data_IF_553794432144
#
_entry.id   IF_553794432144
#
_cell.length_a   1.000
_cell.length_b   1.000
_cell.length_c   1.000
_cell.angle_alpha   90.00
_cell.angle_beta   90.00
_cell.angle_gamma   90.00
#
_symmetry.space_group_name_H-M   'P 1'
#
loop_
_entity.id
_entity.type
_entity.pdbx_description
1 polymer ?
#
# COMPACT_ATOMS: atom_id res chain seq x y z
N UNK A 1 -102.00 0.99 6.52
CA UNK A 1 -100.67 -0.19 6.94
C UNK A 1 -99.95 -0.18 6.00
N UNK A 2 -98.42 0.85 6.08
CA UNK A 2 -97.78 1.53 5.14
C UNK A 2 -96.50 0.59 5.31
N UNK A 3 -95.84 -0.29 5.12
CA UNK A 3 -94.76 -1.36 4.98
C UNK A 3 -93.19 -0.15 4.43
N UNK A 4 -92.20 0.38 5.11
CA UNK A 4 -90.86 0.81 4.38
C UNK A 4 -89.83 -0.15 4.25
N UNK A 5 -89.89 -0.35 3.55
CA UNK A 5 -88.72 -0.82 3.07
C UNK A 5 -87.48 -0.36 3.28
N UNK A 6 -86.79 -0.55 3.98
CA UNK A 6 -84.97 -0.23 3.86
C UNK A 6 -84.26 -0.53 3.15
N UNK A 7 -83.52 -0.03 2.46
CA UNK A 7 -82.61 -0.51 1.56
C UNK A 7 -81.59 0.05 1.55
N UNK A 8 -80.68 -1.17 2.23
CA UNK A 8 -79.64 -1.76 2.52
C UNK A 8 -78.34 -1.15 1.65
N UNK A 9 -77.87 -0.76 1.43
CA UNK A 9 -76.18 -0.04 0.62
C UNK A 9 -75.28 -1.02 0.96
N UNK A 10 -74.75 -1.98 0.36
CA UNK A 10 -73.21 -2.06 0.42
C UNK A 10 -72.52 -1.59 -0.25
N UNK A 11 -71.25 -1.06 1.03
CA UNK A 11 -70.53 -0.38 0.55
C UNK A 11 -69.15 -1.32 0.07
N UNK A 12 -68.52 -2.35 -1.00
CA UNK A 12 -67.80 -2.53 -0.75
C UNK A 12 -66.51 -2.01 -1.17
N UNK A 13 -65.64 -2.04 0.01
CA UNK A 13 -64.30 -1.44 0.15
C UNK A 13 -63.66 -2.50 -0.46
N UNK A 14 -62.86 -1.99 -2.08
CA UNK A 14 -61.56 -2.55 -2.78
C UNK A 14 -60.39 -2.21 -1.67
N UNK A 15 -59.67 -3.05 -0.89
CA UNK A 15 -58.52 -2.96 -0.24
C UNK A 15 -57.57 -3.45 -1.52
N UNK A 16 -57.42 -2.64 -1.70
CA UNK A 16 -55.64 -2.80 -2.98
C UNK A 16 -54.49 -3.03 -1.60
N UNK A 17 -54.08 -3.89 -2.38
CA UNK A 17 -53.02 -4.04 -1.51
C UNK A 17 -51.62 -3.34 -2.25
N UNK A 18 -51.11 -2.21 -1.69
CA UNK A 18 -49.73 -1.73 -2.36
C UNK A 18 -48.41 -2.58 -1.54
N UNK A 19 -48.73 -3.73 -3.14
CA UNK A 19 -46.79 -4.11 -2.62
C UNK A 19 -45.97 -3.11 -2.98
N UNK A 20 -45.61 -2.93 -1.88
CA UNK A 20 -44.04 -1.63 -1.69
C UNK A 20 -43.14 -2.26 -2.08
N UNK A 21 -42.50 -2.88 -3.51
CA UNK A 21 -41.73 -3.17 -3.81
C UNK A 21 -39.93 -2.38 -3.48
N UNK A 22 -40.02 -3.29 -2.14
CA UNK A 22 -38.57 -2.50 -1.70
C UNK A 22 -37.57 -3.19 -2.98
N UNK A 23 -37.57 -2.40 -3.57
CA UNK A 23 -35.84 -2.74 -4.36
C UNK A 23 -34.65 -1.94 -3.38
N UNK A 24 -34.20 -2.90 -2.82
CA UNK A 24 -32.81 -2.25 -1.63
C UNK A 24 -32.21 -2.80 -3.54
N UNK A 25 -31.65 -1.81 -4.05
CA UNK A 25 -30.10 -1.97 -4.88
C UNK A 25 -29.58 -2.08 -3.64
N UNK A 26 -29.01 -2.79 -3.09
CA UNK A 26 -27.84 -3.15 -2.49
C UNK A 26 -26.94 -3.84 -3.45
N UNK A 27 -26.32 -2.92 -4.26
CA UNK A 27 -24.87 -2.93 -4.91
C UNK A 27 -23.98 -3.25 -3.65
N UNK A 28 -23.91 -4.67 -3.52
CA UNK A 28 -23.14 -5.59 -3.03
C UNK A 28 -21.84 -5.62 -4.15
N UNK A 29 -21.19 -4.10 -3.77
CA UNK A 29 -19.56 -4.48 -4.24
C UNK A 29 -19.16 -5.96 -3.50
N UNK A 30 -19.44 -6.65 -4.63
CA UNK A 30 -18.41 -7.93 -4.64
C UNK A 30 -17.32 -7.46 -4.52
N UNK A 31 -16.59 -7.29 -3.19
CA UNK A 31 -15.12 -6.97 -3.33
C UNK A 31 -14.10 -8.57 -3.88
N UNK A 32 -13.90 -8.55 -5.27
CA UNK A 32 -12.65 -9.58 -5.55
C UNK A 32 -12.31 -9.57 -4.55
N UNK A 33 -11.91 -11.01 -4.14
CA UNK A 33 -11.59 -11.55 -3.19
C UNK A 33 -10.34 -12.25 -3.50
N UNK A 34 -8.92 -11.33 -3.88
CA UNK A 34 -7.75 -11.90 -4.35
C UNK A 34 -6.79 -12.41 -3.38
N UNK A 35 -6.36 -13.89 -4.05
CA UNK A 35 -5.59 -13.99 -3.07
C UNK A 35 -3.96 -13.32 -2.70
N UNK A 36 -3.45 -13.42 -1.73
CA UNK A 36 -2.08 -12.94 -1.44
C UNK A 36 -1.02 -14.19 -1.23
N UNK A 37 -0.02 -14.02 -2.34
CA UNK A 37 1.23 -14.56 -2.26
C UNK A 37 2.48 -14.30 -1.11
N UNK A 38 2.00 -12.70 -0.64
CA UNK A 38 3.17 -12.06 -0.07
C UNK A 38 2.51 -10.77 0.76
N UNK A 39 2.41 -10.52 1.44
CA UNK A 39 2.24 -9.40 2.37
C UNK A 39 2.98 -9.25 3.65
N UNK A 40 2.99 -7.34 3.96
CA UNK A 40 4.49 -7.00 4.98
C UNK A 40 3.79 -5.87 5.47
N UNK A 41 3.61 -5.91 6.74
CA UNK A 41 2.81 -4.66 7.31
C UNK A 41 3.71 -3.82 8.46
N UNK A 42 5.31 -4.42 8.22
CA UNK A 42 5.68 -3.97 9.39
C UNK A 42 5.60 -4.29 10.75
N UNK A 43 4.53 -4.95 11.31
CA UNK A 43 3.73 -4.82 12.65
C UNK A 43 4.66 -6.11 13.39
N UNK A 44 5.57 -7.03 13.24
CA UNK A 44 5.88 -7.82 13.47
C UNK A 44 7.02 -7.52 14.32
N UNK A 45 7.14 -7.82 15.86
CA UNK A 45 8.42 -7.20 16.23
C UNK A 45 8.83 -6.00 16.41
N UNK A 46 7.26 -4.93 16.17
CA UNK A 46 7.71 -3.35 15.57
C UNK A 46 8.22 -2.86 16.90
N UNK A 47 9.01 -2.15 17.12
CA UNK A 47 9.92 -1.42 18.52
C UNK A 47 9.65 -0.18 17.42
N UNK A 48 9.49 1.04 18.02
CA UNK A 48 8.91 2.19 17.78
C UNK A 48 10.67 3.07 17.37
N UNK A 49 10.49 4.36 16.33
CA UNK A 49 12.11 4.87 16.27
C UNK A 49 13.23 3.88 16.05
N UNK A 50 13.17 2.64 16.03
CA UNK A 50 14.53 1.93 15.80
C UNK A 50 14.78 1.44 14.53
N UNK A 51 16.23 0.79 14.33
CA UNK A 51 16.24 0.36 12.82
C UNK A 51 15.24 -0.84 12.64
N UNK A 52 14.84 -1.02 11.76
CA UNK A 52 13.62 -1.49 10.92
C UNK A 52 14.60 -3.27 10.75
N UNK A 53 13.92 -3.64 11.59
CA UNK A 53 14.66 -5.10 12.14
C UNK A 53 12.93 -6.20 11.36
N UNK A 54 12.77 -6.11 10.85
CA UNK A 54 11.72 -7.21 10.45
C UNK A 54 12.21 -8.45 9.59
N UNK A 55 11.98 -9.84 9.97
CA UNK A 55 12.30 -10.81 9.32
C UNK A 55 12.59 -11.28 7.90
N UNK A 56 14.20 -11.58 7.64
CA UNK A 56 14.52 -11.62 6.43
C UNK A 56 14.18 -11.08 5.50
N UNK A 57 14.05 -9.63 5.34
CA UNK A 57 14.14 -7.91 5.18
C UNK A 57 15.88 -7.49 5.14
N UNK A 58 16.33 -6.97 4.23
CA UNK A 58 17.61 -6.49 4.16
C UNK A 58 17.48 -4.81 4.57
N UNK A 59 18.23 -4.03 5.05
CA UNK A 59 17.98 -2.81 5.65
C UNK A 59 19.54 -2.43 5.11
N UNK A 60 19.75 -1.71 4.36
CA UNK A 60 21.05 -1.44 3.43
C UNK A 60 20.98 -0.09 3.06
N UNK A 61 22.38 0.64 3.78
CA UNK A 61 22.73 2.16 3.42
C UNK A 61 24.01 1.74 2.16
N UNK A 62 23.28 2.01 0.77
CA UNK A 62 24.38 1.83 0.01
C UNK A 62 25.29 3.11 -0.53
N UNK A 63 25.02 4.44 0.37
CA UNK A 63 25.42 5.59 0.11
C UNK A 63 25.03 6.35 2.09
N UNK A 64 26.11 6.91 2.42
CA UNK A 64 26.15 7.37 3.61
C UNK A 64 25.56 6.10 4.99
N UNK A 65 24.95 6.64 5.94
CA UNK A 65 24.36 6.15 7.46
C UNK A 65 23.20 6.15 7.69
N UNK A 66 22.57 6.47 7.05
CA UNK A 66 20.88 6.56 7.38
C UNK A 66 20.00 5.04 6.58
N UNK A 67 19.59 4.36 7.47
CA UNK A 67 18.57 3.27 7.43
C UNK A 67 17.62 3.43 7.78
N UNK A 68 16.61 2.45 7.36
CA UNK A 68 15.39 2.15 7.68
C UNK A 68 14.95 2.41 8.97
N UNK A 69 14.32 2.49 9.36
CA UNK A 69 13.67 2.60 10.89
C UNK A 69 12.02 1.98 10.66
N UNK A 70 11.77 1.20 11.98
CA UNK A 70 9.95 1.40 12.04
C UNK A 70 9.41 2.52 12.93
N UNK A 71 8.58 2.97 12.14
CA UNK A 71 8.30 3.72 12.91
C UNK A 71 6.14 3.43 13.40
N UNK A 72 6.00 4.03 14.79
CA UNK A 72 4.70 3.58 15.10
C UNK A 72 3.67 4.39 15.40
N UNK A 73 2.45 4.90 14.52
CA UNK A 73 1.70 5.44 14.80
C UNK A 73 0.34 5.57 14.88
N UNK A 74 -0.47 5.40 15.85
CA UNK A 74 -1.88 5.15 16.18
C UNK A 74 -2.09 3.69 16.72
N UNK A 75 -1.40 2.90 16.66
CA UNK A 75 -0.94 1.36 16.47
C UNK A 75 -1.03 1.24 15.14
N UNK A 76 -0.39 1.80 13.95
CA UNK A 76 0.29 1.39 13.07
C UNK A 76 1.40 1.38 12.67
N UNK A 77 2.40 -0.21 12.31
CA UNK A 77 3.52 0.31 12.41
C UNK A 77 3.55 0.18 11.05
N UNK A 78 5.34 0.87 10.27
CA UNK A 78 5.61 1.25 9.01
C UNK A 78 7.14 1.67 8.97
N UNK A 79 7.55 1.22 7.38
CA UNK A 79 8.73 1.64 7.30
C UNK A 79 9.31 3.03 7.26
N UNK A 80 10.45 3.51 7.54
CA UNK A 80 10.14 5.22 7.30
C UNK A 80 11.85 4.76 6.87
N UNK A 81 12.05 6.31 5.59
CA UNK A 81 13.53 6.10 5.72
C UNK A 81 13.36 8.17 6.01
N UNK A 82 14.24 8.55 6.46
CA UNK A 82 14.42 10.03 6.98
C UNK A 82 15.80 10.26 6.93
N UNK A 83 16.18 11.41 6.18
CA UNK A 83 17.31 12.22 5.78
C UNK A 83 17.53 13.23 7.00
N UNK A 84 16.40 13.99 7.67
CA UNK A 84 16.26 14.62 8.25
C UNK A 84 17.50 15.19 9.44
N UNK A 85 18.15 15.74 9.78
CA UNK A 85 19.36 16.18 10.99
C UNK A 85 20.18 15.25 10.31
N UNK A 86 20.78 14.21 9.11
CA UNK A 86 21.79 13.25 8.96
C UNK A 86 23.20 14.41 8.71
N UNK A 87 24.09 13.74 9.35
CA UNK A 87 25.22 14.44 9.12
C UNK A 87 25.88 14.20 7.18
N UNK A 88 25.46 13.50 6.44
CA UNK A 88 25.60 12.94 5.41
C UNK A 88 25.56 13.64 4.78
N UNK A 89 25.96 14.23 3.25
CA UNK A 89 25.86 15.21 2.40
C UNK A 89 24.70 14.41 1.36
N UNK A 90 24.81 12.71 1.46
CA UNK A 90 24.15 11.67 0.53
C UNK A 90 23.77 10.79 0.91
N UNK A 91 22.89 10.03 1.81
CA UNK A 91 22.11 8.69 1.83
C UNK A 91 21.39 8.25 0.57
N UNK A 92 21.26 7.02 0.77
CA UNK A 92 21.12 6.23 -0.47
C UNK A 92 20.98 4.65 0.40
N UNK A 93 19.19 4.75 1.01
CA UNK A 93 18.71 3.98 1.36
C UNK A 93 18.07 2.39 0.79
N UNK A 94 18.32 0.90 0.78
CA UNK A 94 17.35 0.02 0.40
C UNK A 94 16.72 -0.77 1.45
N UNK A 95 15.83 -0.89 1.02
CA UNK A 95 14.63 -2.06 1.70
C UNK A 95 14.13 -3.26 0.92
N UNK A 96 14.61 -3.90 1.21
CA UNK A 96 14.53 -5.48 -0.36
C UNK A 96 14.11 -6.31 0.49
N UNK A 97 12.47 -6.79 0.44
CA UNK A 97 12.08 -7.69 0.81
C UNK A 97 13.09 -9.46 0.66
N UNK A 98 12.09 -10.07 1.71
CA UNK A 98 12.34 -11.60 1.32
C UNK A 98 12.85 -12.13 -0.10
N UNK A 99 12.87 -13.11 -0.52
CA UNK A 99 12.51 -13.91 -1.36
C UNK A 99 11.39 -14.63 -1.64
N UNK A 100 11.03 -14.27 -2.78
CA UNK A 100 9.09 -14.23 -2.86
C UNK A 100 9.13 -15.61 -4.21
N UNK A 101 8.67 -16.34 -4.18
CA UNK A 101 8.65 -17.41 -5.12
C UNK A 101 7.66 -17.20 -6.52
N UNK A 102 7.08 -16.99 -7.24
CA UNK A 102 6.17 -16.33 -8.49
C UNK A 102 5.96 -17.36 -9.55
N UNK A 103 6.43 -18.60 -9.27
CA UNK A 103 6.21 -19.79 -10.09
C UNK A 103 4.84 -20.94 -9.70
N UNK A 104 3.94 -20.30 -8.92
CA UNK A 104 2.98 -20.89 -8.47
C UNK A 104 1.45 -20.08 -8.92
N UNK A 105 1.83 -19.21 -9.38
CA UNK A 105 0.39 -18.42 -9.74
C UNK A 105 0.75 -17.11 -10.94
N UNK A 106 -0.15 -16.92 -11.44
CA UNK A 106 -0.41 -16.42 -12.73
C UNK A 106 -0.98 -14.70 -12.54
N UNK A 107 -0.50 -13.73 -12.99
CA UNK A 107 -1.46 -12.43 -13.22
C UNK A 107 -1.07 -11.64 -11.58
N UNK A 108 0.09 -11.88 -11.28
CA UNK A 108 0.43 -11.19 -9.61
C UNK A 108 0.79 -9.45 -10.08
N UNK A 109 0.31 -8.75 -9.29
CA UNK A 109 0.32 -7.50 -9.09
C UNK A 109 0.89 -7.33 -7.78
N UNK A 110 1.69 -6.21 -7.68
CA UNK A 110 2.65 -5.66 -6.60
C UNK A 110 1.52 -4.39 -6.16
N UNK A 111 1.27 -4.19 -4.84
CA UNK A 111 0.53 -3.10 -4.38
C UNK A 111 1.35 -2.59 -3.11
N UNK A 112 1.29 -1.16 -2.62
CA UNK A 112 1.61 -0.56 -1.29
C UNK A 112 1.24 0.59 -1.31
N UNK A 113 1.32 1.00 -0.07
CA UNK A 113 0.86 2.25 0.05
C UNK A 113 2.36 3.06 0.48
N UNK A 114 2.32 4.70 0.35
CA UNK A 114 3.49 5.46 0.45
C UNK A 114 3.27 6.64 1.12
N UNK A 115 3.97 6.89 2.08
CA UNK A 115 3.76 8.59 2.07
C UNK A 115 5.03 9.89 2.01
N UNK A 116 5.00 10.92 2.17
CA UNK A 116 6.25 11.44 2.32
C UNK A 116 6.02 12.71 3.72
N UNK A 117 7.02 13.03 4.18
CA UNK A 117 6.81 14.33 4.68
C UNK A 117 8.18 15.32 4.77
N UNK A 118 7.92 16.71 4.82
CA UNK A 118 8.79 17.50 4.36
C UNK A 118 10.11 17.52 2.85
N UNK A 119 9.57 16.85 2.31
CA UNK A 119 9.84 16.68 0.88
C UNK A 119 9.42 18.25 -0.21
N UNK A 120 10.72 18.42 -0.28
CA UNK A 120 10.78 19.48 -1.37
C UNK A 120 11.07 19.74 -2.62
N UNK A 121 11.62 18.69 -2.74
CA UNK A 121 12.65 18.34 -4.26
C UNK A 121 12.62 17.53 -4.66
N UNK A 122 12.23 17.05 -6.12
CA UNK A 122 12.19 15.71 -6.65
C UNK A 122 13.91 15.34 -6.54
N UNK A 123 14.74 16.13 -6.25
CA UNK A 123 15.62 15.63 -5.76
C UNK A 123 16.26 14.29 -4.63
N UNK A 124 14.89 14.58 -3.64
CA UNK A 124 15.04 13.68 -2.46
C UNK A 124 13.94 12.80 -3.35
N UNK A 125 13.82 11.44 -3.57
CA UNK A 125 13.18 10.48 -4.30
C UNK A 125 13.23 9.11 -3.48
N UNK A 126 11.97 8.63 -3.92
CA UNK A 126 12.03 6.74 -3.68
C UNK A 126 11.71 6.49 -4.80
N UNK A 127 11.59 4.87 -5.24
CA UNK A 127 11.76 4.12 -6.17
C UNK A 127 11.60 3.04 -5.95
N UNK A 128 10.59 2.12 -6.28
CA UNK A 128 10.37 0.48 -6.11
C UNK A 128 11.32 -0.19 -7.21
N UNK A 129 11.83 -1.62 -7.01
CA UNK A 129 12.87 -1.84 -8.18
C UNK A 129 12.31 -3.17 -7.64
N UNK A 130 12.32 -4.75 -8.62
CA UNK A 130 12.61 -5.95 -8.82
C UNK A 130 13.69 -6.57 -9.26
N UNK A 131 14.12 -7.45 -8.62
CA UNK A 131 15.31 -8.47 -8.92
C UNK A 131 15.21 -9.88 -9.08
N UNK A 132 16.24 -10.46 -9.94
CA UNK A 132 15.77 -11.67 -10.05
C UNK A 132 16.95 -12.95 -9.62
N UNK A 133 18.14 -11.76 -9.53
CA UNK A 133 19.27 -12.31 -9.47
C UNK A 133 20.38 -11.91 -8.12
N UNK A 134 19.41 -11.09 -7.16
CA UNK A 134 20.50 -10.55 -6.11
C UNK A 134 20.95 -11.55 -5.54
N UNK A 135 21.90 -11.71 -4.98
CA UNK A 135 22.20 -12.86 -4.13
C UNK A 135 21.82 -12.79 -2.60
N UNK A 136 21.65 -11.33 -2.12
CA UNK A 136 21.03 -11.15 -1.05
C UNK A 136 22.60 -10.50 0.17
N UNK A 137 23.61 -9.99 -0.53
CA UNK A 137 24.85 -9.76 -0.30
C UNK A 137 25.11 -8.12 -0.72
N UNK A 138 25.32 -8.20 -2.46
CA UNK A 138 25.91 -7.08 -2.93
C UNK A 138 24.66 -6.67 -3.92
N UNK A 139 24.53 -5.61 -3.58
CA UNK A 139 22.99 -4.61 -4.48
C UNK A 139 23.44 -4.42 -5.94
N UNK A 140 24.79 -3.95 -5.88
CA UNK A 140 25.69 -3.30 -6.76
C UNK A 140 26.15 -4.64 -7.91
N UNK A 141 25.50 -5.71 -8.09
CA UNK A 141 26.42 -6.91 -9.16
C UNK A 141 24.88 -7.35 -9.31
N UNK A 142 23.57 -6.94 -8.49
CA UNK A 142 22.39 -7.60 -9.29
C UNK A 142 21.68 -6.35 -10.08
N UNK A 143 21.00 -7.52 -10.96
CA UNK A 143 20.01 -6.43 -12.29
C UNK A 143 18.90 -5.76 -11.61
N UNK A 144 18.46 -4.63 -11.16
CA UNK A 144 17.40 -4.07 -10.30
C UNK A 144 16.74 -3.54 -11.53
N UNK A 145 15.38 -3.78 -12.34
CA UNK A 145 14.35 -3.29 -12.87
C UNK A 145 13.65 -2.53 -12.44
N UNK A 146 13.43 -0.91 -12.49
CA UNK A 146 12.41 0.00 -12.04
C UNK A 146 11.31 -0.55 -12.45
N UNK A 147 10.25 -0.20 -11.07
CA UNK A 147 8.39 -0.48 -11.59
C UNK A 147 8.16 0.53 -11.51
N UNK A 148 6.86 0.75 -12.89
CA UNK A 148 6.21 1.99 -12.49
C UNK A 148 5.38 2.05 -11.44
N UNK A 149 5.04 2.88 -10.25
CA UNK A 149 4.69 3.01 -8.97
C UNK A 149 4.19 4.28 -9.15
N UNK A 150 3.18 4.79 -8.41
CA UNK A 150 2.43 6.31 -7.96
C UNK A 150 2.75 6.30 -6.49
N UNK A 151 4.30 7.46 -6.39
CA UNK A 151 4.56 8.10 -5.32
C UNK A 151 4.22 8.90 -4.87
N UNK A 152 4.45 9.59 -3.44
CA UNK A 152 3.63 10.94 -2.79
C UNK A 152 4.98 11.83 -3.34
N UNK A 153 4.69 13.54 -4.25
CA UNK A 153 5.32 14.15 -4.61
C UNK A 153 5.13 15.23 -3.48
N UNK A 154 6.15 16.58 -3.41
CA UNK A 154 6.21 17.42 -2.77
C UNK A 154 4.98 18.04 -2.68
N UNK A 155 4.00 18.00 -3.43
CA UNK A 155 2.78 18.31 -3.08
C UNK A 155 1.55 17.61 -2.43
N UNK A 156 2.46 16.53 -2.41
CA UNK A 156 0.93 15.32 -1.47
C UNK A 156 1.38 15.84 -0.05
N UNK A 157 0.03 16.13 1.06
CA UNK A 157 -0.08 16.22 2.10
C UNK A 157 1.29 15.45 2.96
N UNK A 158 1.96 16.18 3.88
CA UNK A 158 2.64 15.54 4.91
C UNK A 158 1.86 14.02 5.56
N UNK A 159 2.47 13.47 5.35
CA UNK A 159 1.65 11.60 6.11
C UNK A 159 0.36 11.02 5.43
N UNK A 160 0.03 11.98 4.71
CA UNK A 160 -0.96 11.16 3.41
C UNK A 160 -0.38 9.86 2.93
N UNK A 161 -0.91 8.71 3.29
CA UNK A 161 -0.39 7.58 2.88
C UNK A 161 -1.45 7.41 1.12
N UNK A 162 -0.67 7.45 0.36
CA UNK A 162 -1.33 7.30 -1.23
C UNK A 162 -0.98 5.74 -1.62
N UNK A 163 -1.87 5.43 -2.94
CA UNK A 163 -1.59 3.97 -3.01
C UNK A 163 -0.99 4.14 -4.25
N UNK A 164 0.06 2.75 -4.48
CA UNK A 164 0.89 2.51 -5.45
C UNK A 164 0.34 2.71 -6.84
N UNK A 165 -1.11 1.86 -6.98
CA UNK A 165 -1.60 1.41 -7.90
C UNK A 165 -1.34 -0.05 -8.15
N UNK A 166 -1.79 -0.59 -9.47
CA UNK A 166 -1.58 -2.18 -9.13
C UNK A 166 -0.13 -2.45 -10.19
N UNK A 167 0.65 -2.83 -10.29
CA UNK A 167 2.07 -2.66 -10.76
C UNK A 167 1.70 -4.20 -11.21
N UNK A 168 1.49 -4.22 -12.60
CA UNK A 168 1.85 -5.48 -13.41
C UNK A 168 3.17 -6.37 -13.45
N UNK A 169 3.21 -7.75 -12.42
CA UNK A 169 4.50 -8.17 -12.47
C UNK A 169 4.23 -9.81 -13.72
N UNK A 170 3.58 -9.87 -14.10
CA UNK A 170 3.06 -11.30 -15.12
C UNK A 170 4.69 -11.42 -15.96
N UNK A 171 5.17 -9.87 -16.66
CA UNK A 171 6.43 -10.72 -16.85
C UNK A 171 8.11 -11.38 -16.44
N UNK A 172 7.67 -11.34 -14.79
CA UNK A 172 8.94 -11.82 -13.92
C UNK A 172 8.25 -13.30 -12.96
N UNK A 173 8.52 -14.79 -13.48
CA UNK A 173 8.81 -15.70 -12.93
C UNK A 173 9.74 -15.86 -11.94
N UNK A 174 9.82 -17.49 -11.15
CA UNK A 174 10.82 -18.10 -10.53
C UNK A 174 10.69 -17.29 -9.71
N UNK A 175 12.12 -16.80 -8.43
CA UNK A 175 12.28 -16.12 -7.36
C UNK A 175 12.58 -14.56 -7.90
N UNK A 176 12.36 -13.92 -6.81
CA UNK A 176 11.95 -12.64 -7.31
C UNK A 176 12.63 -11.87 -5.57
N UNK A 177 13.14 -10.58 -5.53
CA UNK A 177 13.10 -9.86 -4.55
C UNK A 177 12.40 -7.79 -5.02
N UNK A 178 11.53 -7.65 -4.38
CA UNK A 178 11.24 -6.89 -4.23
C UNK A 178 11.84 -5.36 -3.67
N UNK A 179 12.61 -4.07 -3.90
CA UNK A 179 13.26 -3.31 -3.03
C UNK A 179 13.06 -1.79 -3.26
N UNK A 180 12.62 -1.16 -1.59
CA UNK A 180 12.32 -0.21 -2.15
C UNK A 180 13.58 1.09 -1.55
N UNK A 181 14.18 1.97 -2.71
CA UNK A 181 15.28 2.88 -2.61
C UNK A 181 15.04 4.17 -2.59
N UNK A 182 15.45 4.77 -1.27
CA UNK A 182 15.51 6.28 -1.13
C UNK A 182 16.71 7.11 -1.17
N UNK A 183 16.56 7.86 -1.45
CA UNK A 183 17.63 9.12 -2.07
C UNK A 183 17.28 10.20 -0.99
N UNK A 184 18.09 10.76 -0.11
CA UNK A 184 18.36 12.06 0.48
C UNK A 184 19.38 12.62 0.83
N UNK A 185 18.98 13.47 2.10
CA UNK A 185 20.77 13.85 2.05
C UNK A 185 20.60 14.97 3.38
N UNK A 186 21.96 15.33 3.65
CA UNK A 186 21.81 17.09 5.01
C UNK A 186 21.01 18.16 4.54
N UNK A 187 21.13 18.33 3.91
CA UNK A 187 20.54 19.60 2.70
C UNK A 187 19.32 20.01 2.68
N UNK A 188 18.26 20.48 3.61
CA UNK A 188 17.07 21.26 3.80
C UNK A 188 16.50 21.26 2.53
N UNK A 189 16.47 20.69 1.33
CA UNK A 189 16.27 20.57 0.06
C UNK A 189 15.93 19.30 -0.19
N UNK A 190 16.69 18.44 0.29
CA UNK A 190 16.67 16.91 0.39
C UNK A 190 16.45 16.12 1.42
N UNK A 191 16.39 16.84 3.16
CA UNK A 191 16.34 16.16 4.28
C UNK A 191 15.03 15.47 4.69
N UNK A 192 13.84 15.38 3.21
CA UNK A 192 12.95 15.02 3.33
C UNK A 192 12.48 13.35 4.00
N UNK A 193 11.38 12.48 4.01
CA UNK A 193 11.00 11.46 4.57
C UNK A 193 10.04 10.91 3.66
N UNK A 194 10.29 9.45 3.70
CA UNK A 194 9.49 8.66 2.63
C UNK A 194 9.06 7.41 3.70
N UNK A 195 7.54 7.28 3.85
CA UNK A 195 7.26 6.07 4.36
C UNK A 195 6.68 5.39 3.69
N UNK A 196 6.79 3.73 3.78
CA UNK A 196 6.08 2.54 2.83
C UNK A 196 5.79 1.61 3.94
N UNK A 197 3.67 1.02 3.70
CA UNK A 197 3.24 0.39 4.40
C UNK A 197 2.75 -0.58 3.59
N UNK A 198 1.95 -1.61 4.08
CA UNK A 198 1.03 -2.99 3.54
C UNK A 198 1.03 -3.10 2.26
N UNK A 199 2.27 -3.93 2.02
CA UNK A 199 3.16 -4.80 0.84
C UNK A 199 2.44 -5.56 0.60
N UNK A 200 2.17 -5.97 -0.90
CA UNK A 200 1.41 -6.74 -0.62
C UNK A 200 1.52 -7.28 -2.69
N UNK A 201 1.87 -8.51 -2.74
CA UNK A 201 1.93 -9.51 -4.03
C UNK A 201 0.28 -9.90 -4.27
N UNK A 202 0.00 -10.06 -4.84
CA UNK A 202 -1.67 -10.35 -5.18
C UNK A 202 -2.05 -11.08 -6.64
N UNK A 203 -2.85 -11.90 -7.03
CA UNK A 203 -3.04 -12.63 -8.09
C UNK A 203 -4.72 -12.89 -8.23
#
# INVERSE_FOLDING_TARGET
MKINTAKTLFFAAILSPLFWACTSDDDFEIHEYRDVIFSEDFSENAVDNQNLITPNWLNIAEVGTVKWKTQIYKRNAYAEFSTFQSPDVVNIGWLISPEIDMDQHENEKLLFVSAQSFVTSSANSIQVFISKDFDGINIGTANWTALNATFPTPATPFFEFIKSGEIDLSDFSGKIRIAFKVKGGKNNTIDGTYQVDNIRIIY
#
